data_IF_349011414258
#
_entry.id   IF_349011414258
#
_cell.length_a   1.000
_cell.length_b   1.000
_cell.length_c   1.000
_cell.angle_alpha   90.00
_cell.angle_beta   90.00
_cell.angle_gamma   90.00
#
_symmetry.space_group_name_H-M   'P 1'
#
loop_
_entity.id
_entity.type
_entity.pdbx_description
1 polymer ?
#
# COMPACT_ATOMS: atom_id res chain seq x y z
N UNK A 1 38.20 -8.02 -8.18
CA UNK A 1 37.25 -7.26 -8.79
C UNK A 1 36.32 -6.86 -7.38
N UNK A 2 35.97 -6.68 -6.15
CA UNK A 2 34.87 -6.99 -5.12
C UNK A 2 34.48 -4.95 -5.68
N UNK A 3 33.34 -5.31 -6.06
CA UNK A 3 32.74 -4.09 -5.96
C UNK A 3 31.43 -3.82 -4.71
N UNK A 4 32.48 -3.01 -3.72
CA UNK A 4 31.89 -2.27 -2.89
C UNK A 4 30.64 -1.89 -3.20
N UNK A 5 29.30 -2.33 -3.04
CA UNK A 5 28.18 -1.34 -2.63
C UNK A 5 28.34 -0.31 -2.36
N UNK A 6 28.78 0.83 -2.40
CA UNK A 6 29.18 1.92 -1.66
C UNK A 6 27.78 2.56 -2.35
N UNK A 7 26.70 2.88 -0.56
CA UNK A 7 25.98 3.74 -0.17
C UNK A 7 24.64 4.06 -0.77
N UNK A 8 24.12 2.84 -1.16
CA UNK A 8 22.63 2.71 -1.30
C UNK A 8 21.77 3.05 0.01
N UNK A 9 21.37 4.56 0.36
CA UNK A 9 20.47 4.72 1.37
C UNK A 9 19.65 4.77 0.77
N UNK A 10 18.37 3.96 1.43
CA UNK A 10 17.20 3.44 0.68
C UNK A 10 16.31 4.05 2.13
N UNK A 11 14.96 4.37 1.92
CA UNK A 11 13.67 5.15 3.01
C UNK A 11 13.05 3.75 3.02
N UNK A 12 12.54 3.52 4.58
CA UNK A 12 12.13 2.47 4.80
C UNK A 12 10.72 3.25 5.12
N UNK A 13 9.55 2.84 4.18
CA UNK A 13 8.30 3.22 3.67
C UNK A 13 7.20 1.97 4.85
N UNK A 14 6.66 2.57 5.67
CA UNK A 14 5.51 0.95 5.97
C UNK A 14 4.22 1.18 5.19
N UNK A 15 3.71 0.26 4.93
CA UNK A 15 2.33 -0.03 4.54
C UNK A 15 1.70 -1.04 5.11
N UNK A 16 0.33 -0.37 4.80
CA UNK A 16 -1.06 0.03 5.67
C UNK A 16 -1.75 -1.05 4.66
N UNK A 17 -2.95 -1.81 5.30
CA UNK A 17 -3.29 -2.70 4.74
C UNK A 17 -4.95 -2.06 5.02
N UNK A 18 -5.77 -1.76 4.19
CA UNK A 18 -6.74 -1.42 4.24
C UNK A 18 -7.47 -2.51 4.23
N UNK A 19 -9.14 -2.95 4.70
CA UNK A 19 -10.20 -4.03 4.89
C UNK A 19 -11.11 -3.12 3.88
N UNK A 20 -11.24 -3.61 3.33
CA UNK A 20 -12.57 -2.75 2.48
C UNK A 20 -13.36 -4.22 1.80
N UNK A 21 -14.87 -3.40 2.39
CA UNK A 21 -16.59 -4.17 2.24
C UNK A 21 -16.44 -3.79 0.73
N UNK A 22 -16.87 -5.21 -0.44
CA UNK A 22 -17.67 -4.54 -1.50
C UNK A 22 -19.01 -5.11 -1.64
N UNK A 23 -19.94 -4.44 -1.75
CA UNK A 23 -20.94 -4.96 -1.84
C UNK A 23 -21.11 -5.51 -3.70
N UNK A 24 -21.46 -6.60 -4.29
CA UNK A 24 -21.07 -7.58 -5.20
C UNK A 24 -22.77 -7.36 -5.95
N UNK A 25 -23.82 -6.63 -5.31
CA UNK A 25 -24.82 -6.82 -5.97
C UNK A 25 -25.38 -5.26 -6.40
N UNK A 26 -24.94 -4.66 -5.33
CA UNK A 26 -25.11 -2.75 -5.75
C UNK A 26 -23.59 -2.15 -5.77
N UNK A 27 -23.14 -1.95 -7.29
CA UNK A 27 -22.31 -1.05 -7.81
C UNK A 27 -22.13 0.32 -7.45
N UNK A 28 -23.31 0.78 -7.61
CA UNK A 28 -23.39 2.13 -6.61
C UNK A 28 -23.23 2.23 -5.33
N UNK A 29 -23.03 1.42 -4.56
CA UNK A 29 -22.56 1.62 -2.73
C UNK A 29 -21.12 1.34 -2.93
N UNK A 30 -20.80 2.85 -2.22
CA UNK A 30 -19.26 3.03 -1.98
C UNK A 30 -18.58 2.22 -1.19
N UNK A 31 -17.71 1.27 -1.67
CA UNK A 31 -17.06 0.41 -0.65
C UNK A 31 -16.76 1.28 1.02
N UNK A 32 -16.35 0.22 1.96
CA UNK A 32 -16.81 0.99 3.73
C UNK A 32 -15.45 -0.15 4.05
N UNK A 33 -14.84 0.77 4.84
CA UNK A 33 -13.72 -0.13 5.89
C UNK A 33 -14.54 -1.09 6.36
N UNK A 34 -13.81 -2.17 6.88
CA UNK A 34 -14.57 -3.12 7.54
C UNK A 34 -15.67 -2.74 8.93
N UNK A 35 -14.52 -2.09 9.71
CA UNK A 35 -15.16 -1.52 10.98
C UNK A 35 -16.43 -0.65 10.65
N UNK A 36 -16.32 0.42 9.78
CA UNK A 36 -17.35 1.15 9.54
C UNK A 36 -18.38 0.51 9.06
N UNK A 37 -18.75 -0.41 8.47
CA UNK A 37 -19.58 -1.61 7.73
C UNK A 37 -20.17 -2.37 9.38
N UNK A 38 -19.44 -3.00 10.30
CA UNK A 38 -19.31 -3.56 11.20
C UNK A 38 -20.60 -2.09 12.43
N UNK A 39 -19.42 -1.24 12.60
CA UNK A 39 -19.86 -0.46 13.03
C UNK A 39 -21.63 0.09 13.08
N UNK A 40 -21.92 0.07 11.63
CA UNK A 40 -23.36 0.59 11.24
C UNK A 40 -24.54 -0.38 11.18
N UNK A 41 -23.94 -1.94 10.68
CA UNK A 41 -24.60 -2.91 10.34
C UNK A 41 -25.04 -3.62 11.82
N UNK A 42 -24.30 -3.78 12.97
CA UNK A 42 -24.02 -5.04 13.91
C UNK A 42 -23.69 -6.16 13.38
N UNK A 43 -23.23 -6.41 12.29
CA UNK A 43 -23.18 -7.36 11.34
C UNK A 43 -21.74 -7.55 10.77
N UNK A 44 -20.68 -8.79 10.57
CA UNK A 44 -20.23 -8.85 9.58
C UNK A 44 -20.66 -9.41 8.08
N UNK A 45 -19.86 -8.50 7.04
CA UNK A 45 -20.34 -8.84 5.93
C UNK A 45 -20.17 -10.41 5.60
N UNK A 46 -21.74 -10.75 5.01
CA UNK A 46 -21.44 -12.32 4.93
C UNK A 46 -21.65 -12.53 3.45
N UNK A 47 -20.66 -13.55 2.73
CA UNK A 47 -21.49 -13.65 1.20
C UNK A 47 -22.62 -14.31 0.80
N UNK A 48 -23.15 -14.56 -0.54
CA UNK A 48 -22.56 -13.85 -1.71
C UNK A 48 -22.64 -12.68 -2.16
N UNK A 49 -23.19 -11.67 -1.43
CA UNK A 49 -23.61 -10.26 -1.60
C UNK A 49 -22.20 -9.37 -1.14
N UNK A 50 -21.58 -9.70 -0.20
CA UNK A 50 -20.43 -8.64 0.45
C UNK A 50 -19.16 -9.47 0.30
N UNK A 51 -18.25 -8.66 -0.09
CA UNK A 51 -16.27 -9.58 -0.21
C UNK A 51 -16.06 -8.76 0.09
N UNK A 52 -15.21 -8.99 1.43
CA UNK A 52 -13.98 -8.51 2.12
C UNK A 52 -13.02 -8.50 1.11
N UNK A 53 -11.95 -6.80 0.94
CA UNK A 53 -10.88 -7.25 0.22
C UNK A 53 -9.82 -6.55 0.78
N UNK A 54 -8.70 -6.46 0.58
CA UNK A 54 -7.34 -6.32 1.53
C UNK A 54 -6.30 -5.57 0.32
N UNK A 55 -6.29 -4.45 0.71
CA UNK A 55 -5.84 -2.96 -0.34
C UNK A 55 -4.60 -2.71 0.44
N UNK A 56 -3.63 -2.98 0.13
CA UNK A 56 -1.70 -2.74 0.54
C UNK A 56 -1.95 -1.06 0.09
N UNK A 57 -1.46 -0.35 0.80
CA UNK A 57 -1.26 1.23 0.91
C UNK A 57 -0.20 1.78 1.32
N UNK A 58 0.69 2.76 0.75
CA UNK A 58 1.70 3.35 1.04
C UNK A 58 1.94 4.71 0.38
N UNK A 59 2.52 5.58 1.73
CA UNK A 59 2.60 6.88 1.32
C UNK A 59 4.10 6.94 0.40
N UNK A 60 3.75 7.83 -0.92
CA UNK A 60 5.13 7.56 -1.89
C UNK A 60 5.93 8.94 -1.40
N UNK A 61 7.17 8.66 -0.72
CA UNK A 61 7.95 9.48 -0.36
C UNK A 61 8.95 10.76 -1.15
N UNK A 62 8.25 10.97 -2.54
CA UNK A 62 8.76 11.68 -3.87
C UNK A 62 7.46 12.71 -3.87
N UNK A 63 6.20 11.76 -3.89
CA UNK A 63 5.32 13.26 -4.00
C UNK A 63 4.62 12.96 -2.59
N UNK A 64 4.20 12.64 -1.92
CA UNK A 64 3.15 11.97 -0.38
C UNK A 64 2.31 12.22 -1.36
N UNK A 65 1.83 11.14 -2.41
CA UNK A 65 0.83 10.78 -2.85
C UNK A 65 0.58 9.35 -2.06
N UNK A 66 -0.75 8.96 -1.52
CA UNK A 66 -0.95 7.23 -1.31
C UNK A 66 -0.91 6.53 -2.85
N UNK A 67 -0.41 5.73 -2.68
CA UNK A 67 -0.01 4.65 -3.58
C UNK A 67 0.02 3.28 -3.23
N UNK A 68 -0.81 2.21 -4.66
CA UNK A 68 -1.16 0.96 -3.49
C UNK A 68 0.34 0.24 -4.06
N UNK A 69 1.23 -0.52 -3.36
CA UNK A 69 2.12 -1.02 -3.39
C UNK A 69 2.76 -2.39 -4.92
N UNK A 70 1.48 -2.62 -5.32
CA UNK A 70 0.99 -2.60 -6.62
C UNK A 70 2.36 -1.50 -7.32
N UNK A 71 1.35 -0.56 -7.71
CA UNK A 71 1.52 0.61 -8.23
C UNK A 71 2.86 0.79 -7.97
N UNK A 72 3.25 1.17 -6.08
CA UNK A 72 4.77 0.93 -6.24
C UNK A 72 5.93 0.25 -6.53
N UNK A 73 5.61 -0.66 -7.15
CA UNK A 73 6.73 -1.81 -7.42
C UNK A 73 6.89 -1.78 -8.68
N UNK A 74 6.19 -0.45 -9.84
CA UNK A 74 6.86 -0.23 -11.12
C UNK A 74 7.25 1.18 -11.28
N UNK A 75 7.91 1.42 -9.71
CA UNK A 75 8.63 2.76 -9.93
C UNK A 75 9.89 2.14 -10.27
N UNK A 76 10.44 3.04 -11.19
CA UNK A 76 12.33 2.52 -10.66
C UNK A 76 12.78 2.94 -9.70
N UNK A 77 12.52 3.46 -8.96
CA UNK A 77 13.26 3.79 -7.01
C UNK A 77 12.52 2.16 -6.33
N UNK A 78 12.05 1.79 -6.60
CA UNK A 78 11.06 0.76 -5.87
C UNK A 78 12.96 -0.16 -5.66
N UNK A 79 13.21 -0.68 -4.47
CA UNK A 79 14.15 -1.76 -4.22
C UNK A 79 14.23 -2.68 -4.59
N UNK A 80 12.77 -2.88 -3.00
CA UNK A 80 12.23 -3.98 -2.30
C UNK A 80 11.15 -4.12 -1.44
N UNK A 81 10.66 -4.85 -1.12
CA UNK A 81 9.38 -5.17 -0.03
C UNK A 81 10.76 -6.01 1.18
N UNK A 82 10.12 -5.99 2.26
CA UNK A 82 10.29 -6.35 3.45
C UNK A 82 9.24 -6.62 4.47
N UNK A 83 8.83 -7.74 4.70
CA UNK A 83 7.73 -7.72 5.37
C UNK A 83 7.09 -6.55 5.43
N UNK A 84 6.19 -5.78 5.90
CA UNK A 84 5.28 -4.81 5.93
C UNK A 84 5.88 -3.36 6.38
N UNK A 85 7.29 -3.26 4.83
CA UNK A 85 7.68 -2.35 4.41
C UNK A 85 8.02 -2.29 2.74
N UNK A 86 8.12 -1.64 2.17
CA UNK A 86 9.02 -1.04 0.95
C UNK A 86 10.37 -0.02 0.91
N UNK A 87 11.35 -0.82 0.99
CA UNK A 87 12.84 0.30 -0.02
C UNK A 87 12.60 0.80 -0.60
N UNK A 88 12.56 2.24 -0.65
CA UNK A 88 12.53 3.30 -2.02
C UNK A 88 14.23 4.00 -1.74
N UNK A 89 14.77 3.57 -2.95
CA UNK A 89 16.23 4.61 -3.29
C UNK A 89 15.76 5.48 -3.13
N UNK A 90 16.36 6.12 -2.03
CA UNK A 90 16.86 8.09 -2.24
C UNK A 90 18.33 8.33 -2.77
N UNK A 91 18.25 8.81 -3.83
CA UNK A 91 19.23 9.46 -4.41
C UNK A 91 19.73 10.53 -3.66
N UNK A 92 20.88 10.19 -2.99
CA UNK A 92 22.14 11.73 -3.28
C UNK A 92 22.21 12.26 -4.30
N UNK A 93 21.46 13.43 -5.21
CA UNK A 93 22.91 14.01 -5.96
C UNK A 93 23.99 14.39 -4.94
N UNK A 94 25.15 14.21 -5.23
CA UNK A 94 26.25 14.70 -4.69
C UNK A 94 26.13 16.29 -5.29
N UNK A 95 26.08 16.47 -4.26
CA UNK A 95 26.27 18.22 -4.36
C UNK A 95 27.69 18.48 -4.83
N UNK A 96 27.78 19.28 -5.79
CA UNK A 96 29.07 19.54 -6.97
C UNK A 96 29.34 21.10 -5.79
#
# INVERSE_FOLDING_TARGET
>A
MKRTLAGLRAREIPVRVLRLVLDLEDLFNPPLMLEDYVGRFKSDPAPPRFRVVEVEVLTCPEDGEPITVSECGKCPKFFRRFEDKVLCKSFMALCH
#
